data_IF_555475852016
#
_entry.id   IF_555475852016
#
_cell.length_a   1.000
_cell.length_b   1.000
_cell.length_c   1.000
_cell.angle_alpha   90.00
_cell.angle_beta   90.00
_cell.angle_gamma   90.00
#
_symmetry.space_group_name_H-M   'P 1'
#
loop_
_entity.id
_entity.type
_entity.pdbx_description
1 polymer ?
#
# COMPACT_ATOMS: atom_id res chain seq x y z
N UNK A 1 9.48 11.93 -3.38
CA UNK A 1 8.57 13.27 -3.58
C UNK A 1 7.13 12.62 -3.13
N UNK A 2 6.56 13.25 -2.48
CA UNK A 2 5.05 12.31 -2.41
C UNK A 2 4.15 13.11 -2.69
N UNK A 3 2.85 12.73 -4.00
CA UNK A 3 2.01 13.22 -4.52
C UNK A 3 0.42 13.58 -3.30
N UNK A 4 0.84 12.56 -2.52
CA UNK A 4 -1.06 12.18 -1.87
C UNK A 4 -1.60 10.89 -2.41
N UNK A 5 -1.23 10.58 -3.11
CA UNK A 5 -1.47 9.23 -3.31
C UNK A 5 -1.61 8.07 -2.29
N UNK A 6 -2.51 7.53 -1.67
CA UNK A 6 -2.29 6.76 -0.72
C UNK A 6 -1.56 5.38 -0.62
N UNK A 7 -1.68 4.97 -1.79
CA UNK A 7 -0.14 3.96 -2.23
C UNK A 7 1.25 4.37 -1.97
N UNK A 8 1.33 5.25 -2.23
CA UNK A 8 2.50 6.03 -2.03
C UNK A 8 3.40 6.45 -0.35
N UNK A 9 2.24 6.47 0.34
CA UNK A 9 2.14 7.01 1.60
C UNK A 9 2.80 6.11 2.80
N UNK A 10 2.64 4.79 2.95
CA UNK A 10 3.79 3.92 3.41
C UNK A 10 5.12 4.17 3.38
N UNK A 11 5.77 4.12 1.85
CA UNK A 11 6.65 4.01 1.55
C UNK A 11 7.21 5.72 1.84
N UNK A 12 6.62 6.82 1.63
CA UNK A 12 7.16 8.22 1.97
C UNK A 12 7.15 8.69 3.77
N UNK A 13 6.21 7.36 4.44
CA UNK A 13 6.16 7.98 5.98
C UNK A 13 7.38 6.83 6.82
N UNK A 14 7.76 6.14 5.93
CA UNK A 14 8.77 5.16 6.53
C UNK A 14 9.93 6.23 6.35
N UNK A 15 10.49 6.95 5.04
CA UNK A 15 11.81 7.24 5.01
C UNK A 15 11.24 8.94 5.81
N UNK A 16 10.23 9.70 5.76
CA UNK A 16 9.76 10.29 6.35
C UNK A 16 10.63 10.99 8.07
N UNK A 17 9.91 9.41 8.69
CA UNK A 17 9.58 9.49 9.84
C UNK A 17 11.20 9.79 10.43
N UNK A 18 12.04 9.28 9.65
CA UNK A 18 13.63 9.41 10.38
C UNK A 18 14.05 10.85 10.37
N UNK A 19 13.34 11.44 9.56
CA UNK A 19 13.43 13.37 9.57
C UNK A 19 12.63 13.54 11.16
N UNK A 20 11.37 13.09 11.02
CA UNK A 20 10.34 13.60 11.61
C UNK A 20 10.85 13.26 13.19
N UNK A 21 11.14 11.98 13.55
CA UNK A 21 11.77 11.68 14.96
C UNK A 21 13.77 11.91 14.93
N UNK A 22 14.09 12.80 14.41
CA UNK A 22 15.38 13.20 14.25
C UNK A 22 15.33 14.33 15.55
N UNK A 23 16.26 13.91 16.64
CA UNK A 23 17.08 15.13 17.82
C UNK A 23 17.85 16.05 17.25
N UNK A 24 18.24 15.52 16.07
CA UNK A 24 19.37 16.80 15.72
C UNK A 24 19.02 18.00 14.77
N UNK A 25 17.74 17.74 14.20
CA UNK A 25 16.86 18.69 13.59
C UNK A 25 15.83 19.28 14.16
N UNK A 26 15.75 20.90 13.73
CA UNK A 26 14.85 21.93 14.43
C UNK A 26 13.58 21.34 14.23
N UNK A 27 12.47 21.98 14.86
CA UNK A 27 11.20 22.16 14.28
C UNK A 27 10.85 22.22 12.77
N UNK A 28 10.89 23.17 12.75
CA UNK A 28 11.78 24.42 11.55
C UNK A 28 12.19 23.62 10.26
N UNK A 29 13.55 23.07 10.70
CA UNK A 29 14.10 22.24 9.37
C UNK A 29 13.09 20.69 9.10
N UNK A 30 12.45 20.21 9.92
CA UNK A 30 12.05 19.56 9.79
C UNK A 30 10.33 19.87 9.44
N UNK A 31 9.88 20.61 9.19
CA UNK A 31 8.77 21.06 8.23
C UNK A 31 9.16 21.89 6.92
N UNK A 32 10.55 22.32 6.80
CA UNK A 32 10.91 22.68 5.23
C UNK A 32 11.17 21.43 4.68
N UNK A 33 11.64 20.29 5.55
CA UNK A 33 12.02 19.06 4.76
C UNK A 33 10.73 18.37 4.38
N UNK A 34 9.84 18.55 5.61
CA UNK A 34 8.26 17.97 5.33
C UNK A 34 7.47 18.33 3.66
N UNK A 35 8.03 20.16 3.56
CA UNK A 35 7.27 20.76 2.34
C UNK A 35 8.44 20.73 1.23
N UNK A 36 9.59 20.39 1.39
CA UNK A 36 10.43 19.85 0.20
C UNK A 36 9.98 18.52 -0.44
N UNK A 37 9.53 17.27 0.81
CA UNK A 37 9.11 16.45 0.09
C UNK A 37 8.33 15.95 -0.72
N UNK A 38 6.83 16.65 -0.62
CA UNK A 38 5.79 17.30 -1.28
C UNK A 38 6.39 16.86 -2.90
N UNK A 39 5.46 16.32 -4.05
CA UNK A 39 5.64 16.89 -5.28
C UNK A 39 4.82 17.86 -5.54
N UNK A 40 5.26 18.64 -6.32
CA UNK A 40 4.76 20.14 -6.96
C UNK A 40 3.42 19.88 -7.34
N UNK A 41 2.52 20.68 -6.83
CA UNK A 41 0.84 21.08 -7.81
C UNK A 41 0.60 19.46 -6.94
N UNK A 42 0.55 18.57 -6.47
CA UNK A 42 0.29 17.77 -6.07
C UNK A 42 -0.55 17.37 -4.74
N UNK A 43 -2.02 17.04 -4.18
CA UNK A 43 -2.74 16.82 -3.20
C UNK A 43 -2.45 17.15 -2.19
N UNK A 44 -0.96 16.24 -1.85
CA UNK A 44 -0.01 16.80 -0.94
C UNK A 44 0.95 17.86 -0.48
N UNK A 45 1.26 18.34 -1.56
CA UNK A 45 1.67 19.72 -2.04
C UNK A 45 0.45 21.02 -1.31
N UNK A 46 -0.53 20.54 -1.50
CA UNK A 46 -1.45 21.67 -1.43
C UNK A 46 -2.02 21.80 -0.10
N UNK A 47 -1.81 20.86 0.94
CA UNK A 47 -2.05 20.74 2.54
C UNK A 47 -1.00 21.24 3.18
N UNK A 48 0.24 20.99 2.67
CA UNK A 48 1.18 20.94 3.69
C UNK A 48 1.23 22.35 3.24
N UNK A 49 1.33 23.40 2.05
CA UNK A 49 1.39 24.50 1.46
C UNK A 49 0.77 25.64 2.05
N UNK A 50 -0.45 24.66 2.79
CA UNK A 50 -1.76 25.66 3.68
C UNK A 50 -1.27 26.11 4.81
N UNK A 51 -0.59 25.93 5.60
CA UNK A 51 0.18 25.62 6.70
C UNK A 51 1.62 26.95 6.42
N UNK A 52 1.78 27.88 7.12
CA UNK A 52 2.76 28.64 7.19
C UNK A 52 3.63 27.86 7.98
N UNK A 53 4.94 28.01 7.57
CA UNK A 53 5.60 27.09 8.34
C UNK A 53 6.65 28.02 9.56
N UNK A 54 6.31 27.36 10.21
CA UNK A 54 6.00 27.47 12.01
C UNK A 54 6.30 26.95 12.84
N UNK A 55 6.64 26.59 14.17
CA UNK A 55 7.36 25.95 15.22
C UNK A 55 5.83 25.07 15.65
N UNK A 56 5.06 25.65 15.52
CA UNK A 56 3.18 25.85 16.25
C UNK A 56 2.51 25.16 15.16
N UNK A 57 2.91 25.53 13.64
CA UNK A 57 2.00 24.63 12.78
C UNK A 57 2.57 23.32 12.42
N UNK A 58 3.69 22.76 12.68
CA UNK A 58 4.45 21.22 12.24
C UNK A 58 3.79 20.10 12.47
N UNK A 59 3.49 20.28 14.00
CA UNK A 59 2.54 19.29 14.72
C UNK A 59 1.48 18.88 13.92
N UNK A 60 0.53 19.79 13.34
CA UNK A 60 -0.67 20.20 12.71
C UNK A 60 -0.50 20.01 11.35
N UNK A 61 0.78 20.04 10.94
CA UNK A 61 1.20 19.82 9.65
C UNK A 61 0.90 18.55 9.21
N UNK A 62 2.07 17.77 9.90
CA UNK A 62 1.85 16.25 10.51
C UNK A 62 0.89 15.68 10.67
N UNK A 63 -0.37 16.03 11.52
CA UNK A 63 -1.69 15.17 11.79
C UNK A 63 -1.88 15.30 10.34
N UNK A 64 -2.85 16.19 10.05
CA UNK A 64 -3.46 16.50 8.88
C UNK A 64 -2.83 15.45 8.03
N UNK A 65 -1.82 15.08 7.54
CA UNK A 65 -1.44 14.58 6.62
C UNK A 65 -1.53 13.00 7.08
N UNK A 66 -0.98 12.28 8.00
CA UNK A 66 -1.42 11.30 8.69
C UNK A 66 -3.00 11.07 8.71
N UNK A 67 -4.05 11.99 8.74
CA UNK A 67 -5.45 12.10 9.27
C UNK A 67 -5.36 11.78 7.78
N UNK A 68 -5.74 12.39 6.24
CA UNK A 68 -5.80 12.36 5.37
C UNK A 68 -5.20 11.39 3.81
N UNK A 69 -3.93 10.61 4.65
CA UNK A 69 -3.30 9.96 3.51
C UNK A 69 -2.75 8.55 4.24
N UNK A 70 -2.32 8.37 5.48
CA UNK A 70 -1.85 7.41 6.59
C UNK A 70 -2.94 6.75 7.55
N UNK A 71 -3.93 6.66 6.87
CA UNK A 71 -5.06 6.02 7.87
C UNK A 71 -4.85 4.39 7.35
N UNK A 72 -4.18 3.72 8.25
CA UNK A 72 -4.47 2.29 7.84
C UNK A 72 -5.99 1.79 7.26
N UNK A 73 -6.73 2.23 7.55
CA UNK A 73 -7.91 1.40 7.47
C UNK A 73 -8.40 1.26 6.35
N UNK A 74 -8.09 3.09 5.74
CA UNK A 74 -8.38 3.14 4.29
C UNK A 74 -7.35 2.32 3.55
N UNK A 75 -5.91 1.84 3.94
CA UNK A 75 -4.96 2.04 3.38
C UNK A 75 -5.10 0.34 2.83
N UNK A 76 -5.98 -0.38 3.55
CA UNK A 76 -6.19 -1.74 3.76
C UNK A 76 -7.16 -1.55 2.82
N UNK A 77 -8.00 -1.08 2.97
CA UNK A 77 -9.33 -1.18 2.05
C UNK A 77 -8.39 -0.64 0.49
N UNK A 78 -8.10 0.28 0.48
CA UNK A 78 -7.36 0.48 -1.13
C UNK A 78 -6.66 -0.92 -1.68
N UNK A 79 -5.65 -1.46 -1.13
CA UNK A 79 -5.11 -2.66 -1.17
C UNK A 79 -5.91 -4.26 -1.48
N UNK A 80 -7.20 -4.17 -0.66
CA UNK A 80 -8.21 -5.45 -0.66
C UNK A 80 -8.91 -5.29 -2.14
N UNK A 81 -9.50 -3.69 -2.31
CA UNK A 81 -10.19 -3.64 -3.78
C UNK A 81 -9.59 -3.54 -4.64
N UNK A 82 -8.04 -3.25 -4.60
CA UNK A 82 -6.92 -3.36 -5.98
C UNK A 82 -6.77 -4.65 -5.44
N UNK A 83 -6.56 -5.81 -4.87
CA UNK A 83 -6.81 -7.92 -5.43
C UNK A 83 -7.85 -7.88 -5.94
N UNK A 84 -9.13 -7.78 -4.98
CA UNK A 84 -10.40 -7.97 -6.04
C UNK A 84 -10.17 -7.68 -7.32
N UNK A 85 -10.27 -6.27 -7.74
CA UNK A 85 -9.87 -6.00 -9.17
C UNK A 85 -9.73 -6.89 -10.13
N UNK A 86 -7.82 -7.48 -9.33
CA UNK A 86 -7.25 -8.21 -10.13
C UNK A 86 -7.77 -9.70 -10.24
N UNK A 87 -8.45 -10.59 -9.81
CA UNK A 87 -8.72 -11.48 -9.15
C UNK A 87 -10.48 -11.18 -9.90
N UNK A 88 -10.73 -10.27 -10.32
CA UNK A 88 -12.57 -10.50 -11.04
C UNK A 88 -11.64 -9.98 -12.84
N UNK A 89 -10.81 -9.51 -12.91
CA UNK A 89 -10.25 -9.13 -14.35
C UNK A 89 -9.65 -10.36 -14.85
N UNK A 90 -8.69 -11.19 -13.99
CA UNK A 90 -8.06 -12.43 -14.34
C UNK A 90 -9.52 -13.68 -14.39
N UNK A 91 -10.12 -13.66 -13.83
CA UNK A 91 -11.12 -14.89 -13.95
C UNK A 91 -12.16 -14.31 -14.89
N UNK A 92 -12.78 -13.34 -15.76
CA UNK A 92 -13.63 -13.01 -16.56
C UNK A 92 -13.09 -12.54 -18.27
N UNK A 93 -11.96 -12.50 -18.03
CA UNK A 93 -11.41 -11.96 -19.34
C UNK A 93 -10.02 -12.69 -19.67
N UNK A 94 -11.17 -13.36 -20.74
CA UNK A 94 -10.11 -14.55 -21.65
C UNK A 94 -9.22 -14.03 -22.75
N UNK A 95 -9.13 -13.02 -22.78
CA UNK A 95 -7.99 -11.69 -24.31
C UNK A 95 -7.48 -11.00 -23.44
N UNK A 96 -7.25 -10.91 -22.55
CA UNK A 96 -6.07 -10.01 -21.61
C UNK A 96 -5.58 -10.39 -19.93
N UNK A 97 -5.74 -12.09 -19.75
CA UNK A 97 -4.98 -12.23 -18.76
C UNK A 97 -3.42 -12.04 -18.66
N UNK A 98 -2.43 -11.11 -17.90
CA UNK A 98 -1.08 -11.14 -17.51
C UNK A 98 -0.61 -12.47 -17.24
N UNK A 99 0.24 -12.77 -18.02
CA UNK A 99 1.03 -13.97 -17.95
C UNK A 99 1.33 -14.66 -16.62
N UNK A 100 1.27 -16.30 -16.17
CA UNK A 100 1.21 -16.24 -14.63
C UNK A 100 2.70 -15.69 -14.02
N UNK A 101 3.73 -15.38 -14.68
CA UNK A 101 4.81 -14.43 -13.85
C UNK A 101 4.32 -13.11 -13.57
N UNK A 102 3.98 -12.56 -14.38
CA UNK A 102 3.32 -10.74 -14.58
C UNK A 102 1.82 -10.79 -13.26
N UNK A 103 1.35 -11.88 -13.42
CA UNK A 103 0.28 -12.45 -12.30
C UNK A 103 0.69 -12.44 -10.92
N UNK A 104 1.89 -13.47 -10.87
CA UNK A 104 2.30 -13.71 -9.56
C UNK A 104 3.03 -12.65 -8.78
N UNK A 105 3.72 -12.00 -10.01
CA UNK A 105 4.22 -10.47 -9.38
C UNK A 105 3.38 -9.13 -8.63
N UNK A 106 2.45 -9.20 -9.56
CA UNK A 106 0.96 -8.33 -9.31
C UNK A 106 0.21 -9.09 -7.88
N UNK A 107 0.05 -9.93 -7.61
CA UNK A 107 -0.17 -10.47 -6.39
C UNK A 107 0.87 -9.96 -4.91
N UNK A 108 1.79 -10.66 -5.80
CA UNK A 108 2.72 -10.74 -4.04
C UNK A 108 2.98 -9.30 -3.58
N UNK A 109 3.02 -8.29 -4.67
CA UNK A 109 3.37 -6.85 -4.38
C UNK A 109 2.26 -6.62 -3.74
N UNK A 110 0.59 -6.74 -3.76
CA UNK A 110 -0.51 -6.42 -2.81
C UNK A 110 -0.36 -7.12 -1.47
N UNK A 111 0.01 -8.44 -1.88
CA UNK A 111 -0.11 -9.03 -0.66
C UNK A 111 0.88 -8.56 0.57
N UNK A 112 2.31 -8.02 -0.26
CA UNK A 112 3.29 -7.53 1.30
C UNK A 112 2.77 -6.14 1.39
N UNK A 113 2.31 -5.19 0.73
CA UNK A 113 1.71 -3.98 0.75
C UNK A 113 0.39 -4.57 2.24
N UNK A 114 -0.30 -5.14 2.36
CA UNK A 114 -0.69 -5.82 3.33
C UNK A 114 -0.28 -6.40 4.54
N UNK A 115 0.73 -7.06 4.13
CA UNK A 115 1.40 -7.64 5.24
C UNK A 115 2.55 -6.16 5.92
N UNK A 116 2.70 -5.07 5.24
CA UNK A 116 3.57 -3.95 6.08
C UNK A 116 2.15 -3.60 6.71
N UNK A 117 1.16 -3.19 7.05
CA UNK A 117 0.12 -2.97 7.42
C UNK A 117 -0.58 -4.04 8.66
N UNK A 118 0.53 -4.83 8.91
CA UNK A 118 -0.01 -6.19 9.90
C UNK A 118 -1.13 -7.12 9.29
N UNK A 119 -1.53 -6.63 8.07
CA UNK A 119 -2.59 -7.59 7.79
C UNK A 119 -1.22 -9.18 7.21
N UNK A 120 -0.55 -10.37 8.30
CA UNK A 120 -0.13 -11.72 7.95
C UNK A 120 -1.18 -12.59 7.27
N UNK A 121 -0.44 -13.41 6.77
CA UNK A 121 -1.02 -14.74 6.27
C UNK A 121 -1.71 -15.28 7.38
N UNK A 122 -1.01 -14.89 8.76
CA UNK A 122 -1.49 -16.15 10.25
C UNK A 122 -2.50 -15.21 10.47
N UNK A 123 -3.14 -14.20 10.34
CA UNK A 123 -4.13 -13.01 10.73
C UNK A 123 -5.25 -13.39 9.54
N UNK A 124 -4.91 -13.70 8.35
CA UNK A 124 -6.34 -13.60 7.20
C UNK A 124 -5.68 -14.34 6.28
N UNK A 125 -4.99 -15.63 6.70
CA UNK A 125 -4.89 -16.42 5.73
C UNK A 125 -6.30 -16.89 5.09
N UNK A 126 -6.88 -17.10 5.94
CA UNK A 126 -8.25 -17.96 5.53
C UNK A 126 -9.33 -17.13 4.58
N UNK A 127 -8.67 -15.87 4.34
CA UNK A 127 -9.36 -15.38 3.50
C UNK A 127 -8.76 -14.49 2.47
N UNK A 128 -7.34 -14.43 2.49
CA UNK A 128 -6.43 -14.17 1.24
C UNK A 128 -5.64 -15.71 0.52
N UNK A 129 -6.14 -17.03 0.95
CA UNK A 129 -5.85 -18.18 -0.09
C UNK A 129 -7.34 -18.54 -0.56
N UNK A 130 -8.37 -18.33 -0.39
CA UNK A 130 -9.47 -18.28 -1.48
C UNK A 130 -9.68 -17.05 -2.46
N UNK A 131 -8.80 -15.93 -1.96
CA UNK A 131 -9.22 -15.10 -2.91
C UNK A 131 -7.61 -15.17 -3.99
N UNK A 132 -6.72 -15.61 -3.13
CA UNK A 132 -5.47 -16.34 -4.21
C UNK A 132 -5.83 -16.85 -5.33
N UNK A 133 -6.44 -18.27 -5.30
CA UNK A 133 -7.27 -18.97 -5.71
C UNK A 133 -7.50 -18.69 -6.63
N UNK A 134 -8.72 -17.63 -6.44
CA UNK A 134 -9.67 -17.45 -7.21
C UNK A 134 -8.97 -16.37 -8.32
N UNK A 135 -7.97 -16.23 -8.31
CA UNK A 135 -6.92 -15.11 -9.43
C UNK A 135 -6.41 -15.96 -10.51
N UNK A 136 -5.63 -17.13 -10.14
CA UNK A 136 -5.11 -18.20 -10.74
C UNK A 136 -6.24 -18.88 -12.00
N UNK A 137 -5.20 -18.72 -13.38
CA UNK A 137 -6.12 -19.21 -14.21
C UNK A 137 -6.46 -20.90 -13.85
N UNK A 138 -7.49 -21.56 -14.48
CA UNK A 138 -8.11 -23.11 -14.43
C UNK A 138 -6.84 -24.01 -14.30
N UNK A 139 -6.10 -24.15 -15.38
CA UNK A 139 -5.00 -24.50 -15.58
C UNK A 139 -3.92 -24.60 -14.68
N UNK A 140 -3.97 -23.73 -13.79
CA UNK A 140 -2.73 -23.56 -12.80
C UNK A 140 -3.63 -24.16 -11.40
N UNK A 141 -4.86 -24.19 -11.21
CA UNK A 141 -5.58 -24.26 -9.99
C UNK A 141 -5.70 -26.18 -10.18
N UNK A 142 -5.64 -26.51 -11.57
CA UNK A 142 -5.83 -27.88 -11.58
C UNK A 142 -4.74 -28.57 -11.31
N UNK A 143 -3.72 -28.22 -11.46
CA UNK A 143 -2.01 -28.92 -11.24
C UNK A 143 -1.54 -28.57 -9.69
N UNK A 144 -2.44 -27.12 -8.88
CA UNK A 144 -2.21 -26.83 -7.49
C UNK A 144 -3.06 -27.60 -6.80
N UNK A 145 -4.16 -28.51 -7.20
CA UNK A 145 -5.06 -29.20 -6.33
C UNK A 145 -4.87 -30.55 -6.53
N UNK A 146 -3.78 -30.85 -7.49
CA UNK A 146 -3.34 -32.43 -7.39
C UNK A 146 -2.04 -32.27 -6.80
N UNK A 147 -1.65 -31.29 -6.82
CA UNK A 147 -0.66 -31.45 -5.40
C UNK A 147 -0.56 -31.37 -4.11
N UNK A 148 -1.91 -30.75 -3.34
CA UNK A 148 -2.34 -30.53 -2.48
C UNK A 148 -2.88 -31.96 -2.00
N UNK A 149 -3.64 -32.46 -2.74
CA UNK A 149 -4.21 -34.00 -2.90
C UNK A 149 -3.23 -35.10 -2.69
N UNK A 150 -1.91 -35.04 -3.51
CA UNK A 150 -0.59 -36.06 -3.30
C UNK A 150 0.11 -35.99 -1.67
N UNK A 151 0.06 -34.93 -0.86
CA UNK A 151 0.79 -34.28 -0.28
C UNK A 151 -0.07 -34.67 1.53
N UNK A 152 -1.70 -35.35 0.78
CA UNK A 152 -2.22 -36.04 1.95
C UNK A 152 -2.57 -37.44 1.91
N UNK A 153 -0.95 -38.44 1.28
CA UNK A 153 -1.16 -39.57 1.22
C UNK A 153 0.16 -39.90 1.13
#
# INVERSE_FOLDING_TARGET
MFSGDPKEYLTFWSIFSKIHDSEDLTTIDKFQYLYQSMEPHSKAARLISSLPITFENYPNAVEQLKLRFGREDLLVQIYVRDLLSLVLKNATTAKNTPDLATLYYMLETKLRALESLGRTKEKFGDFLEPLVESCLPENVLRAVGKEKNFRKY
#
